data_IF_679567021802
#
_entry.id   IF_679567021802
#
_cell.length_a   1.000
_cell.length_b   1.000
_cell.length_c   1.000
_cell.angle_alpha   90.00
_cell.angle_beta   90.00
_cell.angle_gamma   90.00
#
_symmetry.space_group_name_H-M   'P 1'
#
loop_
_entity.id
_entity.type
_entity.pdbx_description
1 polymer ?
#
# COMPACT_ATOMS: atom_id res chain seq x y z
N UNK A 1 -14.05 40.27 -13.10
CA UNK A 1 -14.62 40.03 -11.72
C UNK A 1 -14.28 38.88 -11.69
N UNK A 2 -13.81 37.86 -12.11
CA UNK A 2 -13.81 36.18 -11.69
C UNK A 2 -11.83 36.33 -11.38
N UNK A 3 -11.47 37.37 -11.43
CA UNK A 3 -9.62 37.10 -10.88
C UNK A 3 -9.93 37.61 -9.73
N UNK A 4 -10.37 38.49 -9.16
CA UNK A 4 -10.72 38.75 -7.88
C UNK A 4 -11.34 37.72 -6.63
N UNK A 5 -12.35 36.88 -7.37
CA UNK A 5 -12.81 36.16 -6.41
C UNK A 5 -11.51 34.85 -6.49
N UNK A 6 -11.09 34.47 -7.23
CA UNK A 6 -9.64 33.25 -7.15
C UNK A 6 -8.71 33.91 -6.34
N UNK A 7 -8.42 35.34 -5.80
CA UNK A 7 -7.20 35.89 -5.26
C UNK A 7 -7.74 35.58 -3.69
N UNK A 8 -8.98 36.30 -3.30
CA UNK A 8 -9.64 35.84 -1.93
C UNK A 8 -9.49 34.46 -1.67
N UNK A 9 -9.88 33.44 -2.42
CA UNK A 9 -10.31 32.07 -2.47
C UNK A 9 -8.29 31.91 -1.80
N UNK A 10 -7.23 31.99 -3.02
CA UNK A 10 -6.13 31.44 -2.15
C UNK A 10 -5.67 32.26 -1.31
N UNK A 11 -5.90 33.59 -1.02
CA UNK A 11 -5.72 33.98 0.67
C UNK A 11 -6.29 33.14 1.79
N UNK A 12 -7.75 33.00 1.51
CA UNK A 12 -8.25 32.29 2.84
C UNK A 12 -7.78 30.77 2.79
N UNK A 13 -6.99 30.25 2.03
CA UNK A 13 -6.37 28.76 1.90
C UNK A 13 -5.36 29.10 2.66
N UNK A 14 -4.70 30.04 2.33
CA UNK A 14 -3.37 30.23 2.83
C UNK A 14 -3.26 31.25 4.73
N UNK A 15 -4.09 31.26 4.98
CA UNK A 15 -4.36 31.50 6.55
C UNK A 15 -4.81 30.17 7.09
N UNK A 16 -5.69 29.57 5.88
CA UNK A 16 -5.73 27.95 7.11
C UNK A 16 -4.85 27.13 7.28
N UNK A 17 -3.77 27.80 6.57
CA UNK A 17 -2.84 26.51 6.68
C UNK A 17 -1.78 26.89 7.63
N UNK A 18 -1.52 26.24 8.82
CA UNK A 18 -0.67 25.78 10.14
C UNK A 18 0.87 26.38 9.94
N UNK A 19 0.82 27.02 10.41
CA UNK A 19 2.36 27.63 10.66
C UNK A 19 3.30 26.18 10.46
N UNK A 20 4.62 26.55 10.05
CA UNK A 20 5.85 25.44 9.56
C UNK A 20 5.25 24.48 8.80
N UNK A 21 4.21 24.60 8.06
CA UNK A 21 4.18 23.64 6.89
C UNK A 21 4.79 24.54 5.62
N UNK A 22 5.97 23.40 4.68
CA UNK A 22 6.15 24.25 3.95
C UNK A 22 5.34 23.87 2.66
N UNK A 23 4.91 25.01 1.93
CA UNK A 23 4.10 25.04 0.68
C UNK A 23 4.29 25.04 -0.69
N UNK A 24 5.91 25.19 -0.75
CA UNK A 24 6.68 25.32 -1.87
C UNK A 24 6.17 24.69 -3.03
N UNK A 25 6.38 24.72 -4.06
CA UNK A 25 5.67 23.86 -5.48
C UNK A 25 6.95 22.22 -5.20
N UNK A 26 8.39 22.93 -4.72
CA UNK A 26 9.36 21.82 -4.94
C UNK A 26 9.56 20.37 -3.97
N UNK A 27 8.84 21.51 -2.75
CA UNK A 27 8.75 20.40 -1.73
C UNK A 27 7.48 18.93 -1.83
N UNK A 28 6.07 19.89 -2.43
CA UNK A 28 5.02 18.91 -2.33
C UNK A 28 5.57 18.22 -3.81
N UNK A 29 6.38 18.55 -4.68
CA UNK A 29 6.56 17.71 -5.63
C UNK A 29 7.97 16.53 -4.98
N UNK A 30 8.75 17.14 -4.71
CA UNK A 30 9.94 16.18 -3.86
C UNK A 30 9.22 15.36 -2.73
N UNK A 31 7.94 15.33 -2.10
CA UNK A 31 6.82 14.70 -1.93
C UNK A 31 6.41 13.58 -2.44
N UNK A 32 5.86 13.92 -3.50
CA UNK A 32 5.32 13.55 -4.65
C UNK A 32 5.97 12.42 -5.34
N UNK A 33 7.36 12.81 -5.64
CA UNK A 33 8.14 11.83 -6.23
C UNK A 33 8.86 10.78 -5.27
N UNK A 34 8.96 10.83 -3.93
CA UNK A 34 8.92 10.06 -2.93
C UNK A 34 8.36 9.19 -2.85
N UNK A 35 6.73 9.45 -3.02
CA UNK A 35 5.86 8.24 -2.70
C UNK A 35 5.61 7.40 -4.17
N UNK A 36 6.33 8.03 -5.24
CA UNK A 36 6.16 7.53 -6.22
C UNK A 36 7.17 6.67 -6.41
N UNK A 37 8.50 6.54 -5.85
CA UNK A 37 9.57 5.75 -5.46
C UNK A 37 9.55 5.11 -4.83
N UNK A 38 8.71 5.02 -3.48
CA UNK A 38 8.03 3.78 -2.94
C UNK A 38 7.24 2.52 -3.36
N UNK A 39 6.56 3.89 -4.21
CA UNK A 39 5.38 2.30 -5.22
C UNK A 39 6.44 1.53 -5.85
N UNK A 40 7.26 2.06 -6.93
CA UNK A 40 7.75 1.76 -7.61
C UNK A 40 8.89 0.44 -6.68
N UNK A 41 9.45 0.85 -5.91
CA UNK A 41 10.68 0.24 -5.28
C UNK A 41 9.57 -1.24 -4.75
N UNK A 42 8.04 -1.28 -4.21
CA UNK A 42 7.58 -2.34 -3.91
C UNK A 42 7.25 -2.85 -4.95
N UNK A 43 6.78 -2.55 -5.83
CA UNK A 43 6.32 -2.96 -7.51
C UNK A 43 7.81 -4.05 -8.13
N UNK A 44 9.06 -3.37 -7.75
CA UNK A 44 10.27 -4.35 -8.17
C UNK A 44 10.59 -5.21 -7.13
N UNK A 45 9.93 -5.52 -5.83
CA UNK A 45 9.88 -6.33 -5.02
C UNK A 45 9.45 -7.38 -5.73
N UNK A 46 7.79 -7.23 -5.30
CA UNK A 46 6.35 -7.70 -5.77
C UNK A 46 6.91 -8.66 -7.38
N UNK A 47 7.87 -8.06 -8.07
CA UNK A 47 7.93 -8.52 -9.10
C UNK A 47 9.08 -10.18 -9.38
N UNK A 48 9.85 -10.26 -8.26
CA UNK A 48 10.80 -11.43 -7.51
C UNK A 48 9.62 -12.19 -7.09
N UNK A 49 8.54 -11.99 -6.80
CA UNK A 49 7.69 -13.27 -5.91
C UNK A 49 6.78 -12.09 -5.05
N UNK A 50 6.17 -12.97 -4.45
CA UNK A 50 5.28 -12.33 -3.15
C UNK A 50 6.11 -11.77 -2.48
N UNK A 51 6.08 -10.73 -1.77
CA UNK A 51 6.08 -10.22 -0.17
C UNK A 51 6.02 -10.66 1.17
N UNK A 52 6.54 -11.85 1.06
CA UNK A 52 5.71 -12.57 2.87
C UNK A 52 6.42 -12.41 4.19
N UNK A 53 8.02 -11.63 3.52
CA UNK A 53 8.49 -11.92 5.00
C UNK A 53 8.68 -10.28 5.92
N UNK A 54 8.87 -10.42 6.75
CA UNK A 54 9.00 -9.33 7.40
C UNK A 54 8.26 -8.56 8.85
N UNK A 55 6.77 -9.33 8.98
CA UNK A 55 5.83 -8.96 9.80
C UNK A 55 5.69 -10.01 10.56
N UNK A 56 4.78 -9.13 11.85
CA UNK A 56 4.13 -9.91 12.71
C UNK A 56 3.70 -11.34 12.58
N UNK A 57 2.61 -11.26 11.38
CA UNK A 57 1.85 -12.74 11.21
C UNK A 57 1.40 -12.46 9.51
N UNK A 58 1.35 -13.75 9.04
CA UNK A 58 0.71 -13.82 7.40
C UNK A 58 -0.02 -13.08 7.00
N UNK A 59 -0.90 -12.62 7.68
CA UNK A 59 -2.08 -11.72 6.75
C UNK A 59 -1.34 -10.43 6.89
N UNK A 60 -0.35 -9.82 7.75
CA UNK A 60 0.03 -8.64 8.03
C UNK A 60 1.15 -8.32 6.72
N UNK A 61 1.83 -9.19 6.07
CA UNK A 61 2.73 -9.63 4.88
C UNK A 61 1.95 -9.46 4.09
N UNK A 62 0.59 -10.51 3.47
CA UNK A 62 0.09 -10.60 2.61
C UNK A 62 -0.53 -9.42 1.87
N UNK A 63 -0.94 -8.18 2.95
CA UNK A 63 -0.89 -6.97 2.97
C UNK A 63 -0.17 -5.94 1.98
N UNK A 64 0.92 -6.52 2.04
CA UNK A 64 1.97 -5.75 1.91
C UNK A 64 2.10 -5.47 -0.09
N UNK A 65 1.47 -6.78 -0.30
CA UNK A 65 1.30 -7.13 -1.66
C UNK A 65 0.29 -6.06 -2.31
N UNK A 66 0.58 -5.90 -3.58
CA UNK A 66 -0.55 -5.29 -4.90
C UNK A 66 -1.73 -6.05 -4.50
N UNK A 67 -2.84 -5.26 -4.76
CA UNK A 67 -4.18 -5.88 -4.98
C UNK A 67 -4.68 -6.61 -3.66
N UNK A 68 -3.47 -6.95 -3.10
CA UNK A 68 -4.26 -7.67 -1.97
C UNK A 68 -4.76 -7.13 -0.70
N UNK A 69 -6.04 -6.63 -0.78
CA UNK A 69 -6.64 -5.93 0.59
C UNK A 69 -7.22 -6.64 1.48
N UNK A 70 -7.52 -6.45 2.87
CA UNK A 70 -8.01 -6.71 3.89
C UNK A 70 -8.76 -7.99 4.03
N UNK A 71 -9.57 -7.73 3.22
CA UNK A 71 -10.58 -9.31 2.85
C UNK A 71 -10.25 -10.50 2.26
N UNK A 72 -9.49 -9.99 0.51
CA UNK A 72 -8.74 -11.14 0.16
C UNK A 72 -7.68 -11.62 0.65
N UNK A 73 -6.83 -10.95 1.65
CA UNK A 73 -6.00 -11.46 2.81
C UNK A 73 -6.94 -12.62 3.72
N UNK A 74 -7.92 -12.07 3.95
CA UNK A 74 -8.98 -13.26 5.12
C UNK A 74 -8.98 -14.14 4.13
N UNK A 75 -9.36 -14.07 2.83
CA UNK A 75 -9.69 -15.07 2.10
C UNK A 75 -8.91 -16.35 1.97
N UNK A 76 -7.35 -15.71 1.67
CA UNK A 76 -6.67 -16.54 1.62
C UNK A 76 -6.35 -17.51 2.50
N UNK A 77 -6.09 -16.59 3.63
CA UNK A 77 -6.05 -17.74 4.94
C UNK A 77 -6.94 -18.50 5.26
N UNK A 78 -8.21 -18.27 4.86
CA UNK A 78 -9.11 -19.08 5.01
C UNK A 78 -9.07 -20.29 4.53
N UNK A 79 -8.42 -20.27 2.91
CA UNK A 79 -8.21 -21.39 2.33
C UNK A 79 -7.16 -22.14 2.31
N UNK A 80 -6.03 -21.91 3.61
CA UNK A 80 -5.03 -21.91 3.91
C UNK A 80 -5.31 -22.81 5.08
N UNK A 81 -6.06 -22.41 5.81
CA UNK A 81 -7.02 -23.13 7.20
C UNK A 81 -6.05 -22.15 8.62
N UNK A 82 -5.18 -21.38 7.96
CA UNK A 82 -4.39 -20.64 9.24
C UNK A 82 -4.98 -19.51 9.87
N UNK A 83 -5.01 -19.41 11.34
CA UNK A 83 -5.13 -18.92 12.29
C UNK A 83 -4.65 -17.40 11.98
N UNK A 84 -5.67 -16.07 11.85
CA UNK A 84 -4.98 -14.72 11.15
C UNK A 84 -3.78 -14.13 12.06
N UNK A 85 -3.56 -14.73 13.54
CA UNK A 85 -2.13 -14.16 14.16
C UNK A 85 -1.30 -15.12 14.43
N UNK A 86 -1.42 -16.03 13.28
CA UNK A 86 -0.40 -17.40 13.43
C UNK A 86 0.79 -16.41 12.52
N UNK A 87 1.90 -17.11 12.59
CA UNK A 87 3.35 -16.50 12.03
C UNK A 87 3.94 -18.35 11.62
N UNK A 88 3.21 -18.57 10.46
CA UNK A 88 3.54 -19.95 9.72
C UNK A 88 5.67 -19.12 9.17
N UNK A 89 6.20 -20.56 9.18
CA UNK A 89 7.36 -20.58 8.97
C UNK A 89 7.86 -20.89 7.56
N UNK A 90 7.74 -19.75 6.23
CA UNK A 90 7.69 -19.60 5.21
C UNK A 90 8.91 -20.36 4.02
N UNK A 91 8.30 -22.02 3.93
CA UNK A 91 9.73 -22.61 3.31
C UNK A 91 8.89 -22.54 1.99
N UNK A 92 9.41 -23.05 1.14
CA UNK A 92 9.61 -22.58 -0.39
C UNK A 92 7.72 -23.30 -1.17
N UNK A 93 7.96 -24.74 -0.61
CA UNK A 93 6.15 -25.28 -1.23
C UNK A 93 4.95 -24.37 -0.56
N UNK A 94 5.44 -24.08 0.98
CA UNK A 94 4.23 -22.81 1.32
C UNK A 94 3.81 -21.66 0.28
N UNK A 95 4.54 -21.01 0.32
CA UNK A 95 5.14 -19.60 -0.58
C UNK A 95 4.92 -20.35 -1.79
N UNK A 96 5.03 -21.21 -2.63
CA UNK A 96 3.72 -21.60 -3.91
C UNK A 96 2.35 -21.90 -3.74
N UNK A 97 2.22 -22.28 -2.36
CA UNK A 97 0.83 -22.64 -2.14
C UNK A 97 -0.15 -21.62 -1.92
N UNK A 98 0.56 -20.60 -1.38
CA UNK A 98 0.03 -19.19 -0.84
C UNK A 98 -0.21 -18.15 -2.37
N UNK A 99 0.99 -18.49 -3.14
CA UNK A 99 0.70 -17.80 -4.36
C UNK A 99 -0.33 -18.39 -5.51
N UNK A 100 -0.45 -19.49 -5.37
CA UNK A 100 -1.54 -20.41 -6.08
C UNK A 100 -3.07 -19.61 -5.49
N UNK A 101 -2.94 -20.15 -4.40
CA UNK A 101 -4.46 -19.21 -3.52
C UNK A 101 -4.01 -17.70 -3.91
N UNK A 102 -3.42 -16.87 -3.21
CA UNK A 102 -3.72 -15.44 -4.13
C UNK A 102 -4.14 -15.43 -5.81
N UNK A 103 -3.13 -15.48 -6.19
CA UNK A 103 -3.78 -15.47 -7.73
C UNK A 103 -5.45 -16.04 -7.83
N UNK A 104 -5.59 -17.27 -7.71
CA UNK A 104 -7.16 -17.51 -7.19
C UNK A 104 -7.87 -16.46 -6.90
N UNK A 105 -7.92 -15.84 -5.37
CA UNK A 105 -8.66 -15.10 -4.74
C UNK A 105 -8.58 -13.66 -5.58
N UNK A 106 -7.43 -13.12 -6.46
CA UNK A 106 -7.84 -12.24 -7.38
C UNK A 106 -8.03 -12.16 -8.30
N UNK A 107 -8.54 -13.19 -8.71
CA UNK A 107 -9.56 -13.65 -10.19
C UNK A 107 -11.12 -13.42 -9.85
N UNK A 108 -11.38 -13.71 -8.25
CA UNK A 108 -12.39 -13.20 -7.62
C UNK A 108 -13.24 -14.17 -7.44
N UNK A 109 -12.69 -15.61 -7.64
CA UNK A 109 -13.32 -16.88 -7.79
C UNK A 109 -12.95 -17.27 -6.29
#
# INVERSE_FOLDING_TARGET
MFLLCRTNLAKKIKDKIPYGVKQSQNYKDAKKQERLALEANRKLKESRGMLLDGKKNLFMCLRQNSDINWYRAGQILKHLEIHQRAKPDITPSLREKITNIANFVKKGR
#
